data_IF_497037793949
#
_entry.id   IF_497037793949
#
_cell.length_a   1.000
_cell.length_b   1.000
_cell.length_c   1.000
_cell.angle_alpha   90.00
_cell.angle_beta   90.00
_cell.angle_gamma   90.00
#
_symmetry.space_group_name_H-M   'P 1'
#
loop_
_entity.id
_entity.type
_entity.pdbx_description
1 polymer ?
#
# COMPACT_ATOMS: atom_id res chain seq x y z
N UNK A 1 -16.77 18.55 8.37
CA UNK A 1 -17.86 17.62 8.94
C UNK A 1 -17.55 18.09 10.55
N UNK A 2 -18.64 17.87 11.46
CA UNK A 2 -18.42 18.69 12.87
C UNK A 2 -18.36 16.88 13.66
N UNK A 3 -17.95 16.93 14.74
CA UNK A 3 -17.76 15.73 15.70
C UNK A 3 -19.15 14.97 15.60
N UNK A 4 -20.17 15.77 15.99
CA UNK A 4 -21.23 15.11 15.97
C UNK A 4 -21.68 15.23 15.24
N UNK A 5 -21.89 15.09 14.02
CA UNK A 5 -21.85 14.66 12.44
C UNK A 5 -21.12 13.23 12.01
N UNK A 6 -20.20 13.04 12.23
CA UNK A 6 -19.04 12.23 12.41
C UNK A 6 -19.68 10.85 13.19
N UNK A 7 -20.05 11.22 14.43
CA UNK A 7 -20.30 10.31 15.47
C UNK A 7 -21.66 9.22 14.88
N UNK A 8 -22.97 10.10 14.38
CA UNK A 8 -24.35 9.70 13.90
C UNK A 8 -24.17 9.31 12.56
N UNK A 9 -22.78 9.50 11.68
CA UNK A 9 -22.87 8.57 10.49
C UNK A 9 -22.29 7.10 10.98
N UNK A 10 -21.47 6.87 12.03
CA UNK A 10 -20.49 5.63 12.66
C UNK A 10 -21.71 5.24 12.85
N UNK A 11 -22.74 5.81 13.75
CA UNK A 11 -24.13 4.82 14.19
C UNK A 11 -24.78 4.48 13.70
N UNK A 12 -25.17 5.43 12.20
CA UNK A 12 -26.06 4.83 11.19
C UNK A 12 -25.57 3.52 10.75
N UNK A 13 -23.87 3.74 10.29
CA UNK A 13 -23.10 2.65 9.26
C UNK A 13 -23.42 1.44 10.36
N UNK A 14 -23.56 1.46 11.78
CA UNK A 14 -23.34 0.13 12.89
C UNK A 14 -24.49 -0.19 12.77
N UNK A 15 -25.70 0.45 12.80
CA UNK A 15 -27.42 0.11 12.79
C UNK A 15 -27.36 -0.98 10.98
N UNK A 16 -26.94 -0.23 10.08
CA UNK A 16 -26.81 -1.16 8.70
C UNK A 16 -26.39 -1.86 9.06
N UNK A 17 -25.14 -2.22 9.53
CA UNK A 17 -24.42 -3.56 9.68
C UNK A 17 -24.82 -4.63 10.38
N UNK A 18 -25.63 -4.36 11.45
CA UNK A 18 -26.53 -5.30 12.14
C UNK A 18 -27.85 -5.59 11.36
N UNK A 19 -27.94 -5.11 10.79
CA UNK A 19 -29.39 -5.39 9.94
C UNK A 19 -28.66 -6.75 9.26
N UNK A 20 -27.75 -6.56 8.85
CA UNK A 20 -27.23 -8.30 8.13
C UNK A 20 -27.17 -7.59 6.68
N UNK A 21 -27.39 -6.52 6.03
CA UNK A 21 -27.68 -6.48 4.49
C UNK A 21 -26.55 -6.60 4.39
N UNK A 22 -25.14 -6.02 4.76
CA UNK A 22 -23.70 -6.40 4.28
C UNK A 22 -23.55 -7.73 3.96
N UNK A 23 -24.65 -8.98 4.76
CA UNK A 23 -23.67 -10.28 4.70
C UNK A 23 -24.00 -10.94 3.27
N UNK A 24 -25.50 -10.73 2.84
CA UNK A 24 -26.09 -10.69 1.15
C UNK A 24 -24.66 -10.35 0.39
N UNK A 25 -23.88 -11.81 -0.24
CA UNK A 25 -23.10 -11.87 -1.08
C UNK A 25 -23.59 -11.28 -2.45
N UNK A 26 -24.60 -11.28 -2.72
CA UNK A 26 -24.90 -10.38 -4.16
C UNK A 26 -25.28 -9.28 -3.93
N UNK A 27 -25.77 -8.77 -2.77
CA UNK A 27 -25.95 -7.48 -2.70
C UNK A 27 -24.14 -6.31 -2.59
N UNK A 28 -23.14 -7.27 -2.17
CA UNK A 28 -21.36 -6.90 -2.52
C UNK A 28 -21.23 -6.82 -3.59
N UNK A 29 -22.03 -8.02 -4.85
CA UNK A 29 -21.25 -8.20 -5.86
C UNK A 29 -22.15 -7.39 -6.72
N UNK A 30 -23.06 -6.73 -6.13
CA UNK A 30 -23.82 -5.37 -7.24
C UNK A 30 -23.09 -4.33 -6.92
N UNK A 31 -22.98 -4.05 -5.37
CA UNK A 31 -21.73 -2.96 -5.08
C UNK A 31 -20.94 -2.85 -6.03
N UNK A 32 -19.91 -3.68 -5.85
CA UNK A 32 -18.75 -3.80 -6.50
C UNK A 32 -19.05 -3.31 -8.53
N UNK A 33 -19.91 -4.22 -8.86
CA UNK A 33 -20.35 -3.83 -10.17
C UNK A 33 -20.64 -2.13 -10.21
N UNK A 34 -21.93 -2.19 -9.42
CA UNK A 34 -21.91 -0.11 -9.57
C UNK A 34 -20.59 0.38 -9.75
N UNK A 35 -19.99 0.19 -8.48
CA UNK A 35 -18.38 0.81 -8.46
C UNK A 35 -17.69 1.00 -10.01
N UNK A 36 -17.62 -0.20 -10.19
CA UNK A 36 -16.88 -0.37 -11.53
C UNK A 36 -17.59 0.02 -12.78
N UNK A 37 -18.66 0.40 -12.87
CA UNK A 37 -19.09 0.81 -13.79
C UNK A 37 -19.13 2.54 -13.31
N UNK A 38 -19.22 3.08 -12.37
CA UNK A 38 -19.07 4.33 -11.81
C UNK A 38 -17.21 4.69 -12.30
N UNK A 39 -16.28 4.01 -11.87
CA UNK A 39 -15.51 4.69 -12.69
C UNK A 39 -15.48 4.90 -14.24
N UNK A 40 -15.80 3.35 -14.56
CA UNK A 40 -15.83 3.29 -15.89
C UNK A 40 -16.76 4.79 -16.96
N UNK A 41 -17.63 5.36 -16.21
CA UNK A 41 -18.12 6.24 -16.88
C UNK A 41 -17.24 7.41 -16.75
N UNK A 42 -16.36 8.01 -15.57
CA UNK A 42 -15.85 9.38 -14.86
C UNK A 42 -14.83 8.76 -15.32
N UNK A 43 -13.92 8.12 -16.07
CA UNK A 43 -12.50 7.92 -16.44
C UNK A 43 -11.64 9.26 -16.83
N UNK A 44 -12.37 10.07 -17.89
CA UNK A 44 -11.49 11.75 -17.91
C UNK A 44 -12.13 12.57 -16.81
N UNK A 45 -12.72 12.40 -15.85
CA UNK A 45 -12.87 13.95 -14.72
C UNK A 45 -11.61 13.06 -13.61
N UNK A 46 -11.80 11.75 -13.53
CA UNK A 46 -10.59 11.13 -12.67
C UNK A 46 -9.12 11.39 -13.19
N UNK A 47 -9.03 11.43 -14.77
CA UNK A 47 -7.76 11.68 -14.92
C UNK A 47 -6.98 13.50 -15.08
N UNK A 48 -8.63 14.48 -15.02
CA UNK A 48 -8.85 15.24 -15.12
C UNK A 48 -7.59 16.07 -13.07
N UNK A 49 -8.89 15.39 -12.37
CA UNK A 49 -8.70 15.43 -11.01
C UNK A 49 -7.39 15.58 -10.23
N UNK A 50 -6.88 14.02 -11.01
CA UNK A 50 -4.90 13.84 -10.99
C UNK A 50 -4.32 14.73 -10.99
N UNK A 51 -4.71 14.95 -12.47
CA UNK A 51 -3.46 16.04 -13.29
C UNK A 51 -3.63 17.85 -12.17
N UNK A 52 -4.87 18.11 -12.04
CA UNK A 52 -5.27 19.21 -10.96
C UNK A 52 -4.03 19.33 -9.86
N UNK A 53 -4.14 18.01 -9.78
CA UNK A 53 -3.42 17.91 -8.08
C UNK A 53 -2.31 17.27 -8.07
N UNK A 54 -1.51 16.65 -9.28
CA UNK A 54 -0.79 15.84 -9.47
C UNK A 54 0.08 16.18 -10.83
N UNK A 55 -0.34 16.64 -11.54
CA UNK A 55 0.03 16.81 -12.70
C UNK A 55 0.37 15.88 -13.47
N UNK A 56 -0.23 14.66 -13.34
CA UNK A 56 -0.16 13.53 -13.66
C UNK A 56 -1.05 13.39 -15.07
N UNK A 57 -0.12 13.19 -16.20
CA UNK A 57 -0.97 12.86 -17.56
C UNK A 57 -1.57 11.29 -17.80
N UNK A 58 -2.63 11.59 -18.70
CA UNK A 58 -3.84 10.77 -18.68
C UNK A 58 -3.33 9.36 -19.17
N UNK A 59 -2.46 9.30 -19.80
CA UNK A 59 -1.60 7.81 -19.38
C UNK A 59 -1.33 7.20 -18.02
N UNK A 60 -0.59 8.20 -17.39
CA UNK A 60 0.08 7.62 -16.38
C UNK A 60 -1.18 7.56 -14.93
N UNK A 61 -2.06 8.69 -15.15
CA UNK A 61 -3.34 8.53 -14.49
C UNK A 61 -4.21 6.81 -14.85
N UNK A 62 -4.13 6.89 -15.72
CA UNK A 62 -4.86 5.35 -15.94
C UNK A 62 -3.75 4.52 -15.44
N UNK A 63 -2.72 4.04 -15.60
CA UNK A 63 -1.56 3.02 -15.69
C UNK A 63 -1.46 2.79 -14.23
N UNK A 64 -1.08 3.57 -13.41
CA UNK A 64 -0.96 3.91 -12.32
C UNK A 64 -2.31 3.79 -10.79
N UNK A 65 -3.05 4.68 -11.35
CA UNK A 65 -4.51 4.74 -10.48
C UNK A 65 -6.07 3.75 -10.89
N UNK A 66 -6.48 4.39 -12.34
CA UNK A 66 -7.25 3.77 -12.40
C UNK A 66 -7.64 2.46 -13.01
N UNK A 67 -6.74 2.17 -13.66
CA UNK A 67 -6.24 0.59 -14.11
C UNK A 67 -6.57 -0.59 -13.70
N UNK A 68 -5.55 -0.10 -11.97
CA UNK A 68 -5.14 -1.04 -11.17
C UNK A 68 -6.45 -0.85 -10.10
N UNK A 69 -7.42 -0.03 -9.86
CA UNK A 69 -8.82 -0.32 -9.18
C UNK A 69 -9.29 -0.78 -10.17
N UNK A 70 -9.47 -1.10 -11.22
CA UNK A 70 -10.95 -1.58 -12.41
C UNK A 70 -9.60 -3.19 -12.73
N UNK A 71 -8.82 -3.37 -12.36
CA UNK A 71 -8.11 -4.77 -12.24
C UNK A 71 -8.68 -5.31 -10.92
N UNK A 72 -8.46 -4.81 -9.34
CA UNK A 72 -8.38 -5.28 -8.22
C UNK A 72 -9.91 -5.75 -8.17
N UNK A 73 -11.21 -4.55 -8.48
CA UNK A 73 -12.57 -4.75 -8.78
C UNK A 73 -12.97 -5.95 -9.62
N UNK A 74 -11.88 -6.27 -10.34
CA UNK A 74 -12.22 -7.33 -11.58
C UNK A 74 -11.82 -8.50 -10.75
N UNK A 75 -10.60 -8.62 -10.22
CA UNK A 75 -10.40 -9.71 -9.70
C UNK A 75 -11.32 -10.53 -8.51
N UNK A 76 -11.63 -9.06 -7.63
CA UNK A 76 -12.43 -9.65 -6.63
C UNK A 76 -14.04 -9.88 -7.03
N UNK A 77 -14.28 -9.65 -8.28
CA UNK A 77 -15.95 -9.94 -8.55
C UNK A 77 -15.11 -11.67 -9.00
N UNK A 78 -14.42 -11.73 -9.81
CA UNK A 78 -14.38 -13.10 -9.93
C UNK A 78 -14.17 -13.99 -8.59
N UNK A 79 -13.87 -13.59 -7.45
CA UNK A 79 -12.58 -14.62 -6.60
C UNK A 79 -13.67 -14.50 -5.15
N UNK A 80 -14.52 -13.32 -5.15
CA UNK A 80 -15.34 -13.21 -3.84
C UNK A 80 -16.33 -14.34 -3.53
N UNK A 81 -16.80 -14.99 -3.88
CA UNK A 81 -17.69 -16.37 -4.01
C UNK A 81 -17.09 -17.49 -3.46
N UNK A 82 -15.71 -17.49 -3.91
CA UNK A 82 -14.35 -18.35 -3.30
C UNK A 82 -14.37 -17.87 -1.85
N UNK A 83 -13.78 -16.61 -1.55
CA UNK A 83 -13.34 -16.32 -0.23
C UNK A 83 -14.17 -16.07 0.64
N UNK A 84 -15.35 -15.76 0.39
CA UNK A 84 -16.89 -15.74 1.63
C UNK A 84 -17.21 -17.65 1.88
N UNK A 85 -16.52 -18.76 1.21
CA UNK A 85 -16.94 -20.09 1.64
C UNK A 85 -16.38 -20.49 3.12
N UNK A 86 -16.68 -21.48 3.65
CA UNK A 86 -16.35 -21.73 4.44
C UNK A 86 -14.68 -23.01 4.20
N UNK A 87 -14.10 -22.51 4.69
CA UNK A 87 -13.25 -23.64 4.43
C UNK A 87 -12.65 -24.48 5.72
N UNK A 88 -13.47 -26.09 4.74
CA UNK A 88 -12.49 -27.60 6.08
C UNK A 88 -11.23 -27.72 6.17
N UNK A 89 -10.82 -27.66 7.40
CA UNK A 89 -9.91 -28.09 8.20
C UNK A 89 -9.39 -29.39 8.71
N UNK A 90 -8.38 -29.86 8.83
CA UNK A 90 -8.32 -31.16 9.34
C UNK A 90 -8.87 -31.75 10.82
N UNK A 91 -9.97 -32.26 11.29
CA UNK A 91 -10.68 -32.67 12.54
C UNK A 91 -10.11 -34.33 13.33
N UNK A 92 -9.36 -33.33 14.22
CA UNK A 92 -8.37 -34.77 15.22
C UNK A 92 -9.22 -35.33 15.49
N UNK A 93 -8.66 -36.74 15.29
CA UNK A 93 -9.29 -38.13 16.02
C UNK A 93 -9.92 -38.18 16.96
N UNK A 94 -9.50 -37.30 18.49
CA UNK A 94 -10.09 -37.19 19.56
C UNK A 94 -11.64 -36.65 19.19
N UNK A 95 -11.52 -35.53 18.23
CA UNK A 95 -13.08 -34.83 18.17
C UNK A 95 -14.12 -35.05 17.44
N UNK A 96 -13.77 -36.75 17.39
CA UNK A 96 -14.57 -37.97 16.44
C UNK A 96 -16.08 -37.70 17.20
N UNK A 97 -17.16 -37.51 16.45
CA UNK A 97 -18.03 -37.42 14.65
C UNK A 97 -17.79 -35.53 15.02
N UNK A 98 -16.89 -34.96 14.41
CA UNK A 98 -16.80 -33.44 13.97
C UNK A 98 -16.65 -32.78 12.60
N UNK A 99 -17.35 -31.59 12.57
CA UNK A 99 -16.70 -31.21 10.89
C UNK A 99 -16.28 -29.78 11.49
N UNK A 100 -14.77 -29.56 11.19
CA UNK A 100 -13.40 -28.37 11.82
C UNK A 100 -13.93 -27.81 10.30
N UNK A 101 -13.93 -26.38 10.61
CA UNK A 101 -13.81 -25.60 9.34
C UNK A 101 -13.57 -24.02 9.74
N UNK A 102 -12.95 -23.34 9.31
CA UNK A 102 -12.75 -21.25 9.39
C UNK A 102 -13.80 -20.99 8.43
N UNK A 103 -14.62 -20.02 8.92
CA UNK A 103 -15.60 -18.75 8.19
C UNK A 103 -15.39 -17.73 8.36
N UNK A 104 -14.84 -16.96 6.72
CA UNK A 104 -14.40 -15.13 7.67
C UNK A 104 -16.53 -14.36 7.82
N UNK A 105 -15.60 -13.80 8.16
CA UNK A 105 -17.35 -12.76 8.28
C UNK A 105 -16.41 -11.24 8.54
N UNK A 106 -16.86 -10.21 8.33
CA UNK A 106 -16.73 -8.65 8.15
C UNK A 106 -16.17 -8.28 9.56
N UNK A 107 -15.25 -7.45 10.07
CA UNK A 107 -15.10 -6.84 10.97
C UNK A 107 -16.47 -5.55 11.54
N UNK A 108 -16.79 -4.86 10.94
CA UNK A 108 -17.92 -3.97 11.01
C UNK A 108 -17.58 -2.82 10.07
N UNK A 109 -17.95 -2.16 11.20
CA UNK A 109 -18.04 -0.40 10.34
C UNK A 109 -16.29 0.16 10.45
N UNK A 110 -15.64 0.10 8.92
CA UNK A 110 -13.96 0.22 9.01
C UNK A 110 -13.49 1.49 8.49
N UNK A 111 -12.44 2.31 8.85
CA UNK A 111 -12.09 3.40 8.69
C UNK A 111 -10.96 3.26 7.82
N UNK A 112 -11.14 3.68 6.79
CA UNK A 112 -9.75 4.02 5.49
C UNK A 112 -9.14 5.76 5.40
N UNK A 113 -7.95 5.79 5.79
CA UNK A 113 -7.45 6.80 5.87
C UNK A 113 -6.13 6.75 4.87
N UNK A 114 -6.68 7.52 3.49
CA UNK A 114 -6.05 7.35 1.99
C UNK A 114 -4.65 8.64 2.27
N UNK A 115 -4.07 8.63 1.36
CA UNK A 115 -2.72 9.40 1.30
C UNK A 115 -3.06 10.22 0.26
N UNK A 116 -2.27 11.03 -0.16
CA UNK A 116 -2.12 12.43 -1.61
C UNK A 116 -1.81 11.51 -2.93
N UNK A 117 -0.48 10.72 -3.02
CA UNK A 117 0.29 10.39 -4.10
C UNK A 117 0.05 9.48 -4.91
N UNK A 118 -1.05 8.47 -4.42
CA UNK A 118 -2.01 7.90 -5.54
C UNK A 118 -3.28 7.54 -4.87
N UNK A 119 -3.98 8.94 -4.90
CA UNK A 119 -5.31 9.45 -3.91
C UNK A 119 -6.42 8.52 -4.32
N UNK A 120 -6.34 8.21 -5.46
CA UNK A 120 -7.51 7.56 -6.11
C UNK A 120 -7.52 5.82 -6.13
N UNK A 121 -6.42 5.39 -6.64
CA UNK A 121 -5.57 4.26 -6.00
C UNK A 121 -5.91 3.50 -4.71
N UNK A 122 -5.23 4.58 -3.86
CA UNK A 122 -5.28 3.87 -2.37
C UNK A 122 -6.21 4.27 -1.43
N UNK A 123 -7.14 5.24 -2.36
CA UNK A 123 -8.59 5.12 -1.69
C UNK A 123 -9.59 3.90 -1.67
N UNK A 124 -9.32 3.38 -3.54
CA UNK A 124 -10.62 2.45 -3.91
C UNK A 124 -9.86 1.47 -3.54
N UNK A 125 -8.92 0.81 -3.44
CA UNK A 125 -8.79 -0.67 -3.32
C UNK A 125 -8.81 -1.20 -2.29
N UNK A 126 -8.61 -0.34 -1.00
CA UNK A 126 -9.00 -0.72 0.38
C UNK A 126 -10.44 -0.88 0.85
N UNK A 127 -10.95 -0.13 -0.51
CA UNK A 127 -12.32 0.18 -0.36
C UNK A 127 -13.05 -1.33 -0.97
N UNK A 128 -12.43 -1.31 -1.96
CA UNK A 128 -13.01 -2.88 -2.60
C UNK A 128 -13.31 -3.72 -1.83
N UNK A 129 -12.05 -4.07 -1.08
CA UNK A 129 -11.52 -5.43 0.07
C UNK A 129 -12.56 -5.07 0.93
N UNK A 130 -12.83 -4.27 1.57
CA UNK A 130 -13.59 -3.71 2.42
C UNK A 130 -15.24 -4.26 2.57
N UNK A 131 -15.22 -3.70 1.19
CA UNK A 131 -17.20 -4.12 0.75
C UNK A 131 -16.92 -5.74 0.02
N UNK A 132 -16.20 -5.90 -0.39
CA UNK A 132 -15.99 -7.40 -0.29
C UNK A 132 -16.07 -8.56 0.57
N UNK A 133 -15.43 -8.00 1.55
CA UNK A 133 -15.44 -8.43 3.01
C UNK A 133 -16.67 -8.56 4.02
N UNK A 134 -17.28 -7.56 3.10
CA UNK A 134 -19.15 -7.24 3.66
C UNK A 134 -19.02 -6.13 5.20
N UNK A 135 -17.80 -5.24 4.73
CA UNK A 135 -17.63 -4.30 6.08
C UNK A 135 -18.83 -2.98 5.66
N UNK A 136 -19.34 -2.12 6.45
CA UNK A 136 -19.57 -0.77 6.04
C UNK A 136 -18.28 -0.05 6.20
N UNK A 137 -17.92 1.17 5.42
CA UNK A 137 -16.91 1.76 5.16
C UNK A 137 -16.93 3.89 5.78
N UNK A 138 -16.22 4.08 6.27
CA UNK A 138 -15.92 5.25 6.16
C UNK A 138 -14.79 5.65 5.36
N UNK A 139 -14.61 6.35 4.27
CA UNK A 139 -13.72 6.91 3.77
C UNK A 139 -12.88 8.05 3.93
N UNK A 140 -11.66 8.42 4.16
CA UNK A 140 -11.03 9.90 4.72
C UNK A 140 -10.19 9.98 3.67
N UNK A 141 -10.19 10.27 2.40
CA UNK A 141 -9.36 11.36 1.40
C UNK A 141 -8.29 11.81 1.97
N UNK A 142 -7.63 12.45 1.41
CA UNK A 142 -6.28 13.44 1.73
C UNK A 142 -6.78 14.42 1.58
N UNK A 143 -6.72 15.75 2.30
CA UNK A 143 -6.71 17.07 1.92
C UNK A 143 -5.99 17.62 0.93
N UNK A 144 -4.82 16.90 1.00
CA UNK A 144 -3.55 17.29 0.32
C UNK A 144 -3.86 17.02 -1.58
N UNK A 145 -5.10 16.36 -1.81
CA UNK A 145 -5.41 16.34 -3.49
C UNK A 145 -6.79 16.60 -3.36
N UNK A 146 -7.07 17.72 -3.60
CA UNK A 146 -8.68 18.24 -2.99
C UNK A 146 -9.48 17.97 -4.19
N UNK A 147 -9.03 17.84 -5.27
CA UNK A 147 -9.90 17.72 -6.72
C UNK A 147 -10.21 16.41 -6.66
N UNK A 148 -9.22 15.20 -6.50
CA UNK A 148 -9.49 14.00 -6.26
C UNK A 148 -10.20 13.68 -5.02
N UNK A 149 -10.05 14.27 -4.31
CA UNK A 149 -10.69 13.62 -2.56
C UNK A 149 -12.14 14.14 -3.26
N UNK A 150 -12.63 15.34 -4.14
CA UNK A 150 -13.95 15.30 -4.11
C UNK A 150 -15.00 14.98 -4.86
N UNK A 151 -13.98 13.86 -6.21
CA UNK A 151 -14.50 13.28 -6.91
C UNK A 151 -14.79 12.34 -6.34
N UNK A 152 -13.96 11.65 -5.68
CA UNK A 152 -13.99 10.34 -4.80
C UNK A 152 -15.51 10.79 -4.04
N UNK A 153 -15.76 11.56 -3.21
CA UNK A 153 -16.96 11.84 -2.89
C UNK A 153 -17.64 12.06 -3.39
N UNK A 154 -18.13 12.61 -4.74
CA UNK A 154 -19.22 12.49 -5.97
C UNK A 154 -19.74 10.55 -6.46
N UNK A 155 -18.33 10.36 -6.35
CA UNK A 155 -18.86 8.75 -6.95
C UNK A 155 -19.23 8.11 -6.25
N UNK A 156 -18.85 8.52 -4.59
CA UNK A 156 -18.99 7.11 -3.56
C UNK A 156 -20.65 7.68 -3.34
N UNK A 157 -20.88 9.11 -3.46
CA UNK A 157 -22.29 8.93 -2.95
C UNK A 157 -23.21 8.96 -4.20
N UNK A 158 -22.99 8.11 -5.90
CA UNK A 158 -23.66 8.33 -6.49
C UNK A 158 -24.13 6.12 -6.83
N UNK A 159 -22.95 5.98 -5.78
CA UNK A 159 -22.73 4.41 -5.76
C UNK A 159 -23.44 4.22 -4.53
N UNK A 160 -23.34 4.76 -3.51
CA UNK A 160 -23.90 4.02 -2.33
C UNK A 160 -24.90 4.55 -1.14
N UNK A 161 -25.23 4.26 -0.28
CA UNK A 161 -26.55 4.88 0.41
C UNK A 161 -24.75 5.32 1.42
N UNK A 162 -25.21 6.50 2.11
CA UNK A 162 -24.05 6.71 3.52
C UNK A 162 -23.66 5.72 4.87
N UNK A 163 -25.02 5.03 4.96
CA UNK A 163 -25.15 3.56 5.89
C UNK A 163 -24.18 2.39 5.47
N UNK A 164 -23.52 2.54 4.11
CA UNK A 164 -22.96 1.63 3.25
C UNK A 164 -21.56 1.95 3.09
N UNK A 165 -21.68 3.40 2.89
CA UNK A 165 -20.08 3.49 2.40
C UNK A 165 -19.92 4.86 2.32
N UNK A 166 -19.31 6.28 3.35
CA UNK A 166 -19.68 7.58 3.18
C UNK A 166 -18.37 8.05 3.15
N UNK A 167 -17.99 9.03 2.60
CA UNK A 167 -16.45 10.18 2.54
C UNK A 167 -16.87 11.16 3.56
N UNK A 168 -15.82 11.40 4.64
CA UNK A 168 -15.40 12.02 4.99
C UNK A 168 -14.02 13.35 4.70
N UNK A 169 -14.30 14.34 4.28
CA UNK A 169 -13.33 15.09 3.39
C UNK A 169 -13.27 16.17 4.51
N UNK A 170 -11.88 16.32 4.71
CA UNK A 170 -11.06 17.44 5.68
C UNK A 170 -9.63 17.26 5.78
N UNK A 171 -9.44 17.88 6.90
CA UNK A 171 -8.17 18.18 7.28
C UNK A 171 -7.65 17.34 8.46
N UNK A 172 -6.82 18.12 9.25
CA UNK A 172 -5.98 17.59 10.59
C UNK A 172 -7.96 17.39 11.57
N UNK A 173 -8.43 18.35 11.53
CA UNK A 173 -9.44 18.02 12.48
C UNK A 173 -10.61 17.15 12.34
N UNK A 174 -11.17 16.61 11.19
CA UNK A 174 -11.69 15.40 10.72
C UNK A 174 -10.80 14.50 10.82
N UNK A 175 -9.45 14.24 10.90
CA UNK A 175 -8.97 13.07 11.54
C UNK A 175 -8.60 12.85 12.74
N UNK A 176 -8.45 13.81 13.36
CA UNK A 176 -8.79 13.85 15.06
C UNK A 176 -10.04 13.65 15.53
N UNK A 177 -10.91 13.89 14.95
CA UNK A 177 -12.64 13.60 15.29
C UNK A 177 -12.82 12.20 14.62
N UNK A 178 -12.26 11.24 13.63
CA UNK A 178 -12.66 9.97 12.83
C UNK A 178 -11.67 9.02 13.97
N UNK A 179 -10.43 9.43 14.25
CA UNK A 179 -9.84 8.64 15.37
C UNK A 179 -9.79 8.53 16.78
N UNK A 180 -11.44 9.39 17.56
CA UNK A 180 -11.33 9.54 18.61
C UNK A 180 -12.57 8.59 18.45
N UNK A 181 -13.40 7.77 17.67
CA UNK A 181 -14.72 7.28 17.22
C UNK A 181 -13.95 6.00 17.64
N UNK A 182 -14.88 4.92 17.70
CA UNK A 182 -14.64 3.35 17.91
C UNK A 182 -15.16 2.78 16.44
N UNK A 183 -14.32 2.58 15.31
CA UNK A 183 -14.12 1.87 14.71
C UNK A 183 -14.20 0.47 14.80
N UNK A 184 -13.94 -0.87 13.91
CA UNK A 184 -13.90 -2.09 14.35
C UNK A 184 -12.48 -2.57 13.68
N UNK A 185 -12.47 -1.62 12.15
CA UNK A 185 -10.62 -1.77 12.09
C UNK A 185 -10.59 -0.57 11.18
N UNK A 186 -9.08 -0.08 11.64
CA UNK A 186 -8.66 0.97 10.80
C UNK A 186 -7.37 0.80 9.67
N UNK A 187 -7.69 0.93 8.31
CA UNK A 187 -6.80 0.43 7.19
C UNK A 187 -6.31 2.12 7.24
N UNK A 188 -4.77 2.56 7.23
CA UNK A 188 -4.14 3.89 7.28
C UNK A 188 -3.08 3.19 5.86
N UNK A 189 -2.69 4.20 5.10
CA UNK A 189 -1.99 4.52 3.99
C UNK A 189 -1.09 5.99 4.51
N UNK A 190 0.28 6.13 4.89
CA UNK A 190 0.52 7.54 5.13
C UNK A 190 2.15 7.04 5.74
N UNK A 191 2.16 8.46 6.74
CA UNK A 191 3.69 8.86 6.93
C UNK A 191 4.05 7.94 8.32
N UNK A 192 5.01 7.59 8.87
CA UNK A 192 5.40 6.69 9.74
C UNK A 192 4.66 7.42 11.09
N UNK A 193 4.66 8.90 11.05
CA UNK A 193 4.52 9.45 12.25
C UNK A 193 2.91 9.53 12.63
N UNK A 194 2.11 10.23 11.58
CA UNK A 194 0.49 9.48 11.55
C UNK A 194 0.68 8.27 12.00
N UNK A 195 0.84 7.00 11.43
CA UNK A 195 0.77 5.69 11.53
C UNK A 195 0.87 5.27 12.82
N UNK A 196 2.10 5.71 13.84
CA UNK A 196 2.26 5.99 15.30
C UNK A 196 1.08 6.54 15.71
N UNK A 197 0.09 7.48 15.50
CA UNK A 197 -0.72 8.10 16.07
C UNK A 197 -2.40 7.40 15.95
N UNK A 198 -1.91 6.57 14.70
CA UNK A 198 -3.52 5.82 14.10
C UNK A 198 -3.17 4.70 15.67
N UNK A 199 -2.24 3.97 15.82
CA UNK A 199 -1.90 3.02 16.45
C UNK A 199 -2.29 3.46 17.83
N UNK A 200 -1.68 4.44 18.69
CA UNK A 200 -2.07 4.81 19.83
C UNK A 200 -3.46 5.60 19.96
N UNK A 201 -3.99 5.90 19.07
CA UNK A 201 -5.92 6.22 19.04
C UNK A 201 -6.64 4.58 19.04
N UNK A 202 -6.24 4.01 18.23
CA UNK A 202 -6.65 2.46 18.35
C UNK A 202 -6.77 1.83 19.53
N UNK A 203 -6.04 1.72 20.03
CA UNK A 203 -5.18 1.31 21.31
C UNK A 203 -6.38 1.35 22.42
N UNK A 204 -7.21 2.80 22.66
CA UNK A 204 -8.13 2.90 23.57
C UNK A 204 -9.55 2.12 23.20
N UNK A 205 -9.36 1.74 22.20
CA UNK A 205 -10.39 0.79 21.84
C UNK A 205 -10.56 -0.74 21.16
N UNK A 206 -9.47 -0.79 21.24
CA UNK A 206 -8.53 -2.14 20.86
C UNK A 206 -8.51 -2.63 19.52
N UNK A 207 -8.81 -1.79 18.87
CA UNK A 207 -9.15 -2.03 17.33
C UNK A 207 -7.99 -2.45 16.84
N UNK A 208 -8.04 -3.47 15.76
CA UNK A 208 -6.85 -3.57 15.09
C UNK A 208 -6.60 -2.72 13.57
N UNK A 209 -5.52 -2.70 13.32
CA UNK A 209 -5.11 -2.12 12.31
C UNK A 209 -4.22 -2.85 11.18
N UNK A 210 -3.63 -2.02 10.01
CA UNK A 210 -3.50 -2.46 9.35
C UNK A 210 -2.27 -0.88 8.99
N UNK A 211 -1.41 -0.81 8.41
CA UNK A 211 -0.47 0.55 8.26
C UNK A 211 0.20 0.17 6.96
N UNK A 212 0.49 0.56 6.21
CA UNK A 212 1.04 1.10 4.72
C UNK A 212 1.88 2.59 5.18
N UNK A 213 2.89 2.11 5.29
CA UNK A 213 4.37 3.43 5.53
C UNK A 213 5.41 3.33 4.22
N UNK A 214 6.10 4.42 4.59
CA UNK A 214 6.59 4.70 3.46
C UNK A 214 8.33 3.97 3.90
N UNK A 215 9.44 4.69 3.56
CA UNK A 215 10.63 3.88 3.92
C UNK A 215 11.88 4.48 3.37
N UNK A 216 13.36 4.09 3.56
CA UNK A 216 14.02 4.57 2.08
C UNK A 216 14.02 3.15 1.56
N UNK A 217 13.71 2.51 0.51
CA UNK A 217 13.68 1.52 -0.61
C UNK A 217 15.10 1.61 -1.18
N UNK A 218 16.11 0.25 -1.32
CA UNK A 218 17.60 -0.05 -1.71
C UNK A 218 17.10 -0.26 -2.95
N UNK A 219 17.83 0.06 -3.63
CA UNK A 219 17.89 -0.45 -5.52
C UNK A 219 19.24 -0.85 -5.30
N UNK A 220 20.19 -2.18 -5.68
CA UNK A 220 21.04 -2.63 -5.53
C UNK A 220 21.24 -2.97 -7.24
N UNK A 221 22.45 -2.43 -7.87
CA UNK A 221 23.17 -2.55 -8.94
C UNK A 221 24.19 -3.59 -8.67
N UNK A 222 24.47 -4.28 -9.25
CA UNK A 222 25.73 -5.53 -9.03
C UNK A 222 26.51 -4.91 -10.30
N UNK A 223 27.73 -5.68 -10.15
CA UNK A 223 28.43 -5.63 -11.04
C UNK A 223 28.09 -7.01 -12.70
N UNK A 224 27.28 -7.62 -12.46
CA UNK A 224 26.21 -8.53 -13.68
C UNK A 224 25.39 -7.80 -14.26
N UNK A 225 25.06 -6.71 -13.48
CA UNK A 225 23.81 -6.71 -14.16
C UNK A 225 23.72 -5.69 -15.88
N UNK A 226 22.48 -5.84 -16.54
CA UNK A 226 22.68 -5.02 -17.53
C UNK A 226 22.33 -3.36 -17.42
N UNK A 227 23.59 -3.29 -17.22
CA UNK A 227 23.24 -2.03 -17.04
C UNK A 227 22.15 -0.94 -18.07
N UNK A 228 22.07 -0.83 -19.21
CA UNK A 228 21.20 -0.18 -20.00
C UNK A 228 19.93 -0.60 -19.41
N UNK A 229 19.52 -1.94 -19.26
CA UNK A 229 18.08 -2.08 -19.08
C UNK A 229 18.17 -1.68 -17.29
N UNK A 230 18.82 -1.71 -16.63
CA UNK A 230 18.66 -1.52 -15.20
C UNK A 230 18.32 0.24 -15.36
N UNK A 231 19.75 0.35 -15.66
CA UNK A 231 19.23 2.53 -15.81
C UNK A 231 18.23 2.75 -16.51
N UNK A 232 17.16 2.16 -17.84
CA UNK A 232 16.25 2.50 -18.36
C UNK A 232 14.98 1.77 -17.43
N UNK A 233 14.65 0.97 -16.31
CA UNK A 233 14.06 0.34 -15.55
C UNK A 233 13.69 1.47 -13.79
N UNK A 234 15.27 1.60 -13.48
CA UNK A 234 15.06 2.32 -12.45
C UNK A 234 14.96 3.63 -12.47
N UNK A 235 15.15 4.56 -13.99
CA UNK A 235 14.84 6.27 -14.43
C UNK A 235 13.25 5.63 -14.05
N UNK A 236 12.63 4.73 -14.92
CA UNK A 236 10.98 4.68 -14.64
C UNK A 236 10.42 4.68 -13.48
N UNK A 237 11.12 3.76 -12.57
CA UNK A 237 10.53 3.34 -11.03
C UNK A 237 10.84 4.43 -10.22
N UNK A 238 11.74 5.06 -10.22
CA UNK A 238 12.38 6.18 -9.70
C UNK A 238 11.61 8.03 -9.84
N UNK A 239 11.21 7.70 -11.08
CA UNK A 239 10.84 9.49 -11.24
C UNK A 239 9.14 9.73 -11.78
N UNK A 240 8.60 7.97 -11.65
CA UNK A 240 6.91 7.89 -11.93
C UNK A 240 6.35 8.89 -10.53
N UNK A 241 5.58 9.86 -10.71
CA UNK A 241 4.72 10.68 -10.28
C UNK A 241 5.70 11.29 -9.45
N UNK A 242 6.74 12.15 -10.17
CA UNK A 242 8.13 12.81 -9.64
C UNK A 242 8.54 12.04 -8.19
N UNK A 243 8.55 10.83 -8.34
CA UNK A 243 9.53 9.65 -7.23
C UNK A 243 8.32 10.15 -5.81
N UNK A 244 7.07 10.76 -5.71
CA UNK A 244 6.21 10.65 -4.62
C UNK A 244 5.41 9.00 -4.88
N UNK A 245 6.45 7.92 -4.31
CA UNK A 245 5.84 6.70 -4.81
C UNK A 245 6.34 5.74 -3.24
N UNK A 246 6.02 5.17 -2.34
CA UNK A 246 6.29 4.92 -0.76
C UNK A 246 7.42 3.62 -1.19
N UNK A 247 7.11 3.43 -2.63
CA UNK A 247 7.81 1.97 -3.07
C UNK A 247 9.42 2.62 -4.30
N UNK A 248 9.41 3.95 -4.28
CA UNK A 248 10.28 4.26 -5.39
C UNK A 248 12.04 3.84 -4.70
N UNK A 249 12.64 3.35 -5.97
CA UNK A 249 14.44 3.57 -5.49
C UNK A 249 14.19 4.87 -4.63
N UNK A 250 14.46 4.57 -3.57
CA UNK A 250 14.84 6.01 -2.96
C UNK A 250 16.18 6.46 -2.73
N UNK A 251 17.22 5.18 -2.71
CA UNK A 251 18.70 5.63 -2.96
C UNK A 251 18.75 4.29 -3.87
N UNK A 252 20.60 4.05 -4.74
CA UNK A 252 21.35 3.30 -5.22
C UNK A 252 22.11 2.94 -4.72
N UNK A 253 22.81 1.54 -4.83
CA UNK A 253 23.66 1.19 -4.43
C UNK A 253 24.08 0.29 -5.45
N UNK A 254 25.29 0.80 -5.90
CA UNK A 254 25.96 1.00 -7.13
C UNK A 254 27.48 -0.21 -6.41
N UNK A 255 27.73 -1.36 -7.46
CA UNK A 255 29.13 -1.61 -7.21
C UNK A 255 29.63 -0.87 -8.13
N UNK A 256 30.87 -0.87 -7.34
CA UNK A 256 32.04 0.18 -7.70
C UNK A 256 32.40 0.11 -9.32
N UNK A 257 32.65 -1.03 -9.42
CA UNK A 257 33.41 -1.79 -10.71
C UNK A 257 32.45 -1.09 -12.03
N UNK A 258 31.22 -1.13 -11.93
CA UNK A 258 29.96 -0.66 -12.94
C UNK A 258 29.45 0.78 -12.57
N UNK A 259 30.06 1.66 -11.41
CA UNK A 259 29.37 2.95 -11.47
C UNK A 259 29.42 3.88 -12.78
N UNK A 260 30.54 4.41 -13.23
CA UNK A 260 30.32 5.54 -14.03
C UNK A 260 29.96 4.60 -15.18
N UNK A 261 30.01 3.57 -15.94
CA UNK A 261 28.76 3.34 -16.68
C UNK A 261 27.76 3.14 -16.68
N UNK A 262 27.07 2.83 -15.60
CA UNK A 262 25.73 2.96 -15.38
C UNK A 262 25.44 4.39 -15.16
N UNK A 263 25.68 5.25 -14.55
CA UNK A 263 25.77 6.79 -14.72
C UNK A 263 25.48 7.38 -15.84
N UNK A 264 26.68 6.87 -16.50
CA UNK A 264 26.25 7.61 -18.06
C UNK A 264 24.88 7.01 -18.71
N UNK A 265 24.65 6.00 -18.34
CA UNK A 265 23.57 5.09 -18.91
C UNK A 265 22.33 6.12 -18.53
N UNK A 266 22.42 6.01 -16.77
CA UNK A 266 21.02 6.90 -16.34
C UNK A 266 20.65 8.30 -16.90
N UNK A 267 22.30 8.88 -17.12
CA UNK A 267 22.27 9.93 -17.78
C UNK A 267 20.79 10.44 -19.10
N UNK A 268 21.31 8.94 -19.65
CA UNK A 268 21.00 8.81 -21.26
C UNK A 268 19.60 8.74 -21.41
N UNK A 269 19.04 7.90 -20.46
CA UNK A 269 17.27 7.29 -20.21
C UNK A 269 16.54 8.46 -19.50
N UNK A 270 17.44 9.27 -18.46
CA UNK A 270 16.52 10.22 -18.03
C UNK A 270 16.06 11.34 -19.63
N UNK A 271 17.08 11.59 -20.48
CA UNK A 271 16.77 12.51 -21.38
C UNK A 271 15.86 11.64 -22.28
N UNK A 272 16.25 10.27 -22.56
CA UNK A 272 15.12 10.10 -23.36
C UNK A 272 13.35 9.59 -22.79
N UNK A 273 13.54 9.63 -21.79
CA UNK A 273 11.97 9.72 -20.83
C UNK A 273 11.60 11.09 -20.46
N UNK A 274 12.26 11.69 -20.01
CA UNK A 274 11.93 12.92 -19.64
C UNK A 274 12.22 14.14 -20.73
N UNK A 275 13.06 14.31 -21.75
CA UNK A 275 13.47 15.02 -22.53
C UNK A 275 14.20 16.09 -22.00
N UNK A 276 14.91 16.98 -22.88
CA UNK A 276 15.90 17.74 -22.85
C UNK A 276 15.53 19.10 -21.37
N UNK A 277 14.10 19.33 -21.20
CA UNK A 277 13.18 19.69 -20.66
C UNK A 277 12.11 19.51 -19.89
N UNK A 278 11.89 19.14 -18.90
CA UNK A 278 11.10 17.80 -17.78
C UNK A 278 10.25 19.20 -17.39
N UNK A 279 10.54 20.11 -16.72
CA UNK A 279 9.69 21.32 -15.97
C UNK A 279 8.93 21.59 -17.33
N UNK A 280 8.70 21.79 -18.11
CA UNK A 280 7.74 22.35 -19.73
C UNK A 280 7.14 20.85 -19.78
N UNK A 281 7.38 20.01 -19.37
CA UNK A 281 6.66 18.42 -20.10
C UNK A 281 5.54 18.27 -19.75
N UNK A 282 4.14 18.33 -20.10
CA UNK A 282 3.05 17.83 -20.06
C UNK A 282 2.74 16.30 -19.07
N UNK A 283 3.99 15.37 -19.45
CA UNK A 283 4.20 14.34 -19.16
C UNK A 283 4.96 14.23 -18.16
N UNK A 284 5.38 14.97 -17.30
CA UNK A 284 5.92 15.00 -15.92
C UNK A 284 5.16 15.96 -14.78
N UNK A 285 4.94 14.92 -14.00
CA UNK A 285 3.89 15.99 -12.68
C UNK A 285 4.56 16.82 -12.40
N UNK A 286 3.95 16.89 -10.61
CA UNK A 286 4.67 18.06 -9.66
C UNK A 286 4.42 17.31 -8.39
N UNK A 287 5.28 18.33 -7.57
CA UNK A 287 5.15 17.92 -5.99
C UNK A 287 3.43 18.53 -5.54
N UNK A 288 2.93 17.65 -4.97
CA UNK A 288 1.60 17.67 -4.12
C UNK A 288 1.95 19.37 -3.36
N UNK A 289 2.83 19.50 -3.00
CA UNK A 289 2.07 20.97 -2.24
C UNK A 289 3.87 21.76 -1.95
N UNK A 290 4.08 23.34 -1.99
CA UNK A 290 5.08 24.44 -1.44
C UNK A 290 5.45 23.62 -0.44
N UNK A 291 5.08 22.92 0.84
CA UNK A 291 5.55 22.01 1.93
C UNK A 291 6.40 21.02 1.35
N UNK A 292 6.02 20.23 0.50
CA UNK A 292 7.23 19.05 0.29
C UNK A 292 8.58 19.73 -1.25
N UNK A 293 7.56 20.58 -2.04
CA UNK A 293 8.42 21.17 -2.48
C UNK A 293 10.07 21.85 -1.76
N UNK A 294 9.69 22.59 -0.47
CA UNK A 294 10.98 22.82 -0.11
C UNK A 294 11.62 22.14 0.72
N UNK A 295 10.89 20.84 0.75
CA UNK A 295 11.39 19.74 1.76
C UNK A 295 12.48 19.00 0.31
N UNK A 296 12.11 18.77 -0.11
CA UNK A 296 12.82 18.07 -1.18
C UNK A 296 14.02 19.01 -2.08
N UNK A 297 13.31 19.96 -2.37
CA UNK A 297 14.81 21.02 -2.96
C UNK A 297 15.99 21.17 -2.17
N UNK A 298 15.50 21.41 -0.46
CA UNK A 298 16.26 21.55 0.91
C UNK A 298 17.29 19.94 1.09
N UNK A 299 17.25 18.51 0.09
CA UNK A 299 17.79 17.87 0.19
C UNK A 299 18.93 17.63 -0.51
N UNK A 300 18.61 18.68 -2.06
CA UNK A 300 19.94 18.76 -3.32
C UNK A 300 20.72 19.71 -2.71
N UNK A 301 22.06 18.58 -2.61
CA UNK A 301 23.41 18.88 -2.29
C UNK A 301 24.22 19.18 -3.97
N UNK A 302 23.83 20.62 -4.01
CA UNK A 302 24.72 20.93 -5.60
C UNK A 302 25.79 20.45 -5.80
N UNK A 303 26.88 20.50 -4.76
CA UNK A 303 28.08 20.53 -4.89
C UNK A 303 28.22 18.40 -5.77
N UNK A 304 26.94 17.53 -5.22
CA UNK A 304 27.18 16.48 -5.45
C UNK A 304 26.13 16.06 -6.54
N UNK A 305 25.62 17.26 -7.51
CA UNK A 305 24.15 17.13 -8.22
C UNK A 305 25.28 16.12 -9.85
N UNK A 306 25.48 15.99 -10.46
CA UNK A 306 25.46 15.19 -11.26
C UNK A 306 25.00 15.62 -13.16
N UNK A 307 23.73 15.88 -12.77
CA UNK A 307 22.75 15.47 -13.86
C UNK A 307 21.11 16.21 -13.21
N UNK A 308 20.51 17.31 -13.63
CA UNK A 308 19.79 18.43 -13.16
C UNK A 308 19.68 18.74 -12.22
N UNK A 309 18.87 18.83 -11.05
CA UNK A 309 18.97 19.95 -9.96
C UNK A 309 18.18 21.29 -10.21
N UNK A 310 17.84 21.46 -10.99
CA UNK A 310 16.91 22.46 -11.18
C UNK A 310 15.39 22.64 -10.74
N UNK A 311 15.06 23.50 -10.55
CA UNK A 311 13.38 23.75 -9.99
C UNK A 311 12.63 24.96 -10.36
N UNK A 312 11.04 24.62 -10.48
CA UNK A 312 10.38 25.75 -10.53
C UNK A 312 9.21 25.81 -9.58
N UNK A 313 9.47 26.87 -8.78
CA UNK A 313 8.50 26.83 -7.81
C UNK A 313 6.93 27.15 -8.23
N UNK A 314 6.97 28.00 -9.01
CA UNK A 314 5.76 28.41 -9.46
C UNK A 314 4.84 27.23 -10.07
N UNK A 315 5.43 26.41 -10.67
CA UNK A 315 4.67 24.93 -11.25
C UNK A 315 5.25 24.29 -10.14
N UNK A 316 5.61 24.08 -9.06
CA UNK A 316 5.76 22.82 -7.89
C UNK A 316 6.46 22.01 -8.76
N UNK A 317 7.92 22.45 -9.63
CA UNK A 317 8.42 21.41 -10.39
C UNK A 317 9.73 20.72 -9.82
N UNK A 318 10.59 19.68 -9.98
CA UNK A 318 11.97 19.96 -9.49
C UNK A 318 12.23 18.59 -10.68
N UNK A 319 13.52 18.76 -11.53
CA UNK A 319 13.74 17.84 -12.42
C UNK A 319 14.19 16.89 -11.81
N UNK A 320 14.62 15.55 -12.74
CA UNK A 320 15.20 14.56 -12.29
C UNK A 320 16.43 14.31 -11.74
N UNK A 321 16.31 14.23 -10.91
CA UNK A 321 18.05 14.99 -10.11
C UNK A 321 18.84 13.50 -9.52
N UNK A 322 20.04 13.57 -10.12
CA UNK A 322 21.14 12.88 -9.77
C UNK A 322 22.50 13.45 -9.24
N UNK A 323 22.46 12.38 -7.88
CA UNK A 323 24.08 12.50 -7.30
C UNK A 323 24.33 11.61 -6.98
N UNK A 324 25.94 11.91 -6.61
CA UNK A 324 26.81 11.35 -7.01
C UNK A 324 27.21 11.32 -5.84
N UNK A 325 28.78 10.34 -5.20
CA UNK A 325 29.09 10.92 -3.84
C UNK A 325 28.42 10.71 -2.87
N UNK A 326 27.59 10.01 -3.12
CA UNK A 326 26.87 10.36 -1.48
C UNK A 326 27.30 9.03 -0.36
N UNK A 327 27.17 9.70 1.00
CA UNK A 327 27.30 9.01 1.85
C UNK A 327 26.41 8.53 2.94
N UNK A 328 26.11 7.49 3.81
CA UNK A 328 25.09 7.27 4.60
C UNK A 328 24.65 8.67 5.64
N UNK A 329 25.86 9.41 5.74
CA UNK A 329 25.68 10.76 6.63
C UNK A 329 25.01 11.75 5.92
N UNK A 330 24.87 11.69 5.03
CA UNK A 330 24.20 13.36 4.05
C UNK A 330 23.08 12.86 4.32
N UNK A 331 22.53 14.49 4.04
CA UNK A 331 21.26 15.25 4.80
C UNK A 331 20.03 14.00 3.90
N UNK A 332 19.87 13.78 2.55
CA UNK A 332 19.24 12.84 1.75
C UNK A 332 19.05 11.66 1.82
N UNK A 333 20.02 11.34 3.00
CA UNK A 333 20.24 9.78 3.35
C UNK A 333 19.12 9.63 5.47
N UNK A 334 18.82 10.68 5.67
CA UNK A 334 18.30 11.08 6.82
C UNK A 334 16.99 10.59 6.90
N UNK A 335 16.27 10.80 5.77
CA UNK A 335 14.61 10.79 5.25
C UNK A 335 13.97 9.65 4.50
N UNK A 336 13.38 9.43 4.11
CA UNK A 336 12.27 8.95 2.81
C UNK A 336 12.20 10.43 1.94
N UNK A 337 12.89 10.13 0.67
CA UNK A 337 13.43 11.82 -0.06
C UNK A 337 11.99 11.69 -0.92
N UNK A 338 10.79 11.04 -1.27
CA UNK A 338 9.38 11.02 -1.91
C UNK A 338 9.84 12.18 -2.77
N UNK A 339 10.68 12.16 -3.78
CA UNK A 339 10.50 13.13 -4.71
C UNK A 339 11.62 12.61 -5.32
N UNK A 340 11.74 13.54 -6.77
CA UNK A 340 12.66 13.50 -7.97
C UNK A 340 14.26 13.34 -8.04
N UNK A 341 14.54 13.20 -6.45
CA UNK A 341 16.05 13.31 -6.28
C UNK A 341 16.77 11.69 -6.31
N UNK A 342 17.69 11.21 -6.99
CA UNK A 342 18.40 10.14 -6.71
C UNK A 342 19.69 9.98 -6.40
N UNK A 343 20.36 9.61 -4.90
CA UNK A 343 21.20 9.84 -4.73
C UNK A 343 21.98 8.31 -4.82
N UNK A 344 23.09 8.09 -5.48
CA UNK A 344 23.95 7.49 -5.80
C UNK A 344 25.06 6.81 -4.67
N UNK A 345 25.10 5.61 -3.98
CA UNK A 345 26.35 5.41 -3.42
C UNK A 345 26.93 3.70 -3.75
N UNK A 346 27.97 3.36 -3.55
CA UNK A 346 29.07 2.89 -3.82
C UNK A 346 29.28 1.39 -3.03
N UNK A 347 29.32 0.43 -2.88
CA UNK A 347 29.80 -0.66 -2.56
C UNK A 347 30.98 -1.88 -3.63
N UNK A 348 31.76 -2.67 -2.58
CA UNK A 348 32.67 -3.22 -3.00
C UNK A 348 32.29 -4.69 -2.61
N UNK A 349 31.59 -5.01 -1.58
CA UNK A 349 30.87 -5.76 -1.35
C UNK A 349 29.21 -6.64 -0.90
N UNK A 350 29.28 -7.27 -1.26
CA UNK A 350 27.44 -7.67 -1.02
C UNK A 350 27.45 -8.18 0.27
N UNK A 351 27.99 -8.56 0.85
CA UNK A 351 27.96 -9.32 2.39
C UNK A 351 27.80 -7.72 3.08
N UNK A 352 28.84 -6.84 2.92
CA UNK A 352 28.86 -5.61 4.02
C UNK A 352 27.93 -4.97 3.68
N UNK A 353 27.13 -4.75 2.07
CA UNK A 353 25.80 -3.81 1.97
C UNK A 353 24.96 -4.48 2.48
N UNK A 354 24.59 -5.57 2.44
CA UNK A 354 23.72 -6.97 3.29
C UNK A 354 23.00 -6.29 4.69
N UNK A 355 24.84 -6.42 5.41
CA UNK A 355 24.81 -5.80 6.83
C UNK A 355 24.13 -4.66 7.06
N UNK A 356 24.42 -3.62 6.02
CA UNK A 356 24.20 -2.70 6.29
C UNK A 356 22.88 -2.02 6.20
N UNK A 357 21.95 -2.87 5.25
CA UNK A 357 21.02 -2.54 4.79
C UNK A 357 20.31 -3.50 6.15
N UNK A 358 20.18 -4.51 6.05
CA UNK A 358 19.80 -4.97 8.09
C UNK A 358 20.05 -4.13 8.88
N UNK A 359 20.93 -3.15 9.27
CA UNK A 359 21.35 -2.50 10.22
C UNK A 359 20.15 -1.10 10.20
N UNK A 360 19.31 -0.63 8.57
CA UNK A 360 18.45 0.10 8.41
C UNK A 360 17.32 -0.37 9.26
N UNK A 361 16.29 0.94 9.30
CA UNK A 361 14.67 0.45 9.44
C UNK A 361 14.35 -0.45 8.33
N UNK A 362 13.42 -1.20 8.21
CA UNK A 362 12.95 -2.50 7.54
C UNK A 362 12.25 -1.06 6.08
N UNK A 363 12.73 -1.39 5.07
CA UNK A 363 12.14 -0.82 4.02
C UNK A 363 10.81 -1.24 3.60
N UNK A 364 9.62 -0.48 2.90
CA UNK A 364 9.04 -1.27 2.46
C UNK A 364 9.31 -2.03 0.78
N UNK A 365 9.86 -1.52 -0.25
CA UNK A 365 10.52 -2.19 -1.27
C UNK A 365 12.20 -2.76 -1.03
N UNK A 366 12.52 -3.63 -1.82
CA UNK A 366 13.84 -3.52 -2.52
C UNK A 366 13.97 -4.12 -3.66
N UNK A 367 15.25 -3.63 -4.19
CA UNK A 367 15.23 -4.08 -6.07
C UNK A 367 16.85 -4.47 -6.13
N UNK A 368 17.11 -5.20 -7.03
CA UNK A 368 18.71 -6.02 -7.40
C UNK A 368 18.41 -6.62 -8.59
N UNK A 369 19.34 -5.82 -8.88
CA UNK A 369 19.52 -5.83 -10.61
C UNK A 369 20.68 -6.73 -11.08
N UNK A 370 20.41 -7.85 -11.40
CA UNK A 370 22.02 -8.87 -11.26
C UNK A 370 21.67 -10.30 -12.01
N UNK A 371 22.51 -10.32 -13.02
CA UNK A 371 22.61 -11.85 -14.05
C UNK A 371 23.00 -12.96 -13.01
N UNK A 372 23.37 -12.45 -11.83
CA UNK A 372 24.21 -14.14 -10.96
C UNK A 372 22.17 -14.59 -10.05
N UNK A 373 22.39 -15.51 -10.52
CA UNK A 373 21.28 -15.83 -9.64
C UNK A 373 21.20 -16.55 -7.98
N UNK A 374 22.76 -16.81 -7.90
CA UNK A 374 23.22 -17.17 -6.71
C UNK A 374 23.15 -15.90 -5.55
N UNK A 375 23.75 -14.28 -5.90
CA UNK A 375 23.75 -13.38 -5.64
C UNK A 375 22.30 -12.50 -5.02
N UNK A 376 21.59 -13.35 -6.54
CA UNK A 376 20.27 -12.76 -5.78
C UNK A 376 19.17 -13.30 -4.98
N UNK A 377 19.46 -14.79 -4.97
CA UNK A 377 19.17 -15.91 -3.93
C UNK A 377 19.11 -15.24 -2.45
N UNK A 378 20.41 -14.48 -2.30
CA UNK A 378 21.15 -14.29 -1.07
C UNK A 378 20.34 -12.80 -0.42
N UNK A 379 20.41 -12.18 -1.35
CA UNK A 379 19.89 -10.65 -1.29
C UNK A 379 17.94 -11.08 -1.04
N UNK A 380 17.90 -11.96 -1.79
CA UNK A 380 16.22 -12.20 -1.28
C UNK A 380 15.94 -13.24 -0.42
N UNK A 381 17.00 -14.06 0.42
CA UNK A 381 16.72 -14.59 1.69
C UNK A 381 17.42 -13.77 2.76
N UNK A 382 18.55 -12.68 2.97
CA UNK A 382 19.51 -12.54 4.04
C UNK A 382 18.68 -10.99 3.67
N UNK A 383 18.09 -10.11 2.78
CA UNK A 383 17.69 -8.77 3.60
C UNK A 383 16.37 -8.85 4.26
N UNK A 384 15.56 -8.29 4.95
CA UNK A 384 14.91 -8.03 5.60
C UNK A 384 13.77 -7.03 4.65
N UNK A 385 12.38 -6.74 3.82
CA UNK A 385 11.74 -5.48 3.51
C UNK A 385 10.62 -6.52 2.85
N UNK A 386 9.11 -6.29 2.98
CA UNK A 386 7.84 -5.91 2.26
C UNK A 386 7.61 -6.65 1.02
N UNK A 387 7.99 -5.98 -0.09
CA UNK A 387 8.12 -6.53 -1.12
C UNK A 387 9.34 -6.05 -2.02
N UNK A 388 9.43 -6.71 -3.71
CA UNK A 388 10.61 -6.27 -4.49
C UNK A 388 10.70 -6.93 -5.74
N UNK A 389 11.59 -6.49 -6.35
CA UNK A 389 11.59 -7.24 -7.84
C UNK A 389 13.92 -7.21 -7.87
N UNK A 390 13.46 -8.24 -8.58
CA UNK A 390 14.91 -8.69 -9.11
C UNK A 390 14.95 -8.69 -10.74
N UNK A 391 15.85 -7.59 -11.14
CA UNK A 391 15.89 -6.96 -12.35
C UNK A 391 14.85 -5.76 -12.78
N UNK A 392 14.08 -5.46 -12.13
CA UNK A 392 12.87 -4.48 -12.37
C UNK A 392 12.88 -3.58 -10.89
N UNK A 393 11.32 -2.54 -11.36
CA UNK A 393 11.31 -1.60 -9.64
C UNK A 393 9.77 -2.25 -9.95
N UNK A 394 9.12 -1.28 -8.61
CA UNK A 394 7.78 -1.19 -8.66
C UNK A 394 6.85 -1.80 -8.70
N UNK A 395 7.19 -2.98 -10.22
CA UNK A 395 5.77 -3.50 -10.82
C UNK A 395 5.24 -4.76 -9.39
N UNK A 396 6.08 -5.36 -8.72
CA UNK A 396 5.52 -6.24 -7.80
C UNK A 396 4.25 -5.89 -6.91
N UNK A 397 3.56 -4.85 -7.06
CA UNK A 397 2.77 -4.03 -6.73
C UNK A 397 1.12 -4.35 -7.72
N UNK A 398 2.03 -4.28 -9.04
CA UNK A 398 0.51 -4.12 -10.33
C UNK A 398 -0.09 -5.86 -10.22
N UNK A 399 -0.40 -6.56 -9.17
CA UNK A 399 -1.00 -7.86 -8.81
C UNK A 399 -1.68 -8.24 -8.16
N UNK A 400 -3.00 -8.23 -8.10
CA UNK A 400 -3.78 -9.50 -7.26
C UNK A 400 -3.72 -10.29 -6.40
N UNK A 401 -2.64 -11.14 -7.37
CA UNK A 401 -2.18 -12.31 -6.61
C UNK A 401 -0.83 -12.32 -5.98
N UNK A 402 -0.50 -11.11 -5.27
CA UNK A 402 0.78 -11.26 -4.55
C UNK A 402 -0.05 -10.34 -3.14
N UNK A 403 0.45 -10.39 -1.84
CA UNK A 403 -0.24 -9.21 -1.01
C UNK A 403 1.24 -8.17 -0.96
N UNK A 404 0.31 -6.92 -0.65
CA UNK A 404 1.51 -6.18 -0.71
C UNK A 404 1.21 -5.49 0.74
N UNK A 405 2.54 -5.16 1.46
CA UNK A 405 2.37 -4.60 2.77
C UNK A 405 4.08 -4.81 3.07
N UNK A 406 4.41 -3.87 4.34
CA UNK A 406 5.74 -3.54 5.08
C UNK A 406 5.43 -4.27 6.33
N UNK A 407 6.45 -4.40 7.07
CA UNK A 407 6.93 -4.57 8.39
C UNK A 407 7.97 -3.67 9.14
N UNK A 408 7.34 -3.60 10.43
CA UNK A 408 8.55 -2.98 11.06
C UNK A 408 8.29 -1.05 10.96
N UNK A 409 8.86 -0.22 10.67
CA UNK A 409 8.89 0.74 10.35
C UNK A 409 8.27 1.26 8.77
N UNK A 410 8.15 -0.01 8.02
CA UNK A 410 7.33 0.36 6.64
C UNK A 410 5.94 -0.02 6.55
N UNK A 411 5.30 -0.78 8.06
CA UNK A 411 4.12 -1.01 7.67
C UNK A 411 3.82 -2.13 8.95
N UNK A 412 2.38 -2.74 8.98
CA UNK A 412 1.92 -4.09 9.36
C UNK A 412 0.88 -3.95 8.95
N UNK A 413 0.08 -5.65 8.47
CA UNK A 413 -0.34 -6.14 7.75
C UNK A 413 -0.24 -6.00 6.33
N UNK A 414 -1.28 -5.99 5.45
CA UNK A 414 -1.08 -6.22 4.37
C UNK A 414 -2.76 -6.29 3.22
N UNK A 415 -2.32 -5.82 1.88
CA UNK A 415 -3.89 -5.70 1.28
C UNK A 415 -3.38 -6.11 -0.11
N UNK A 416 -4.47 -6.23 -0.93
CA UNK A 416 -4.77 -7.04 -2.49
C UNK A 416 -4.93 -8.29 -2.86
N UNK A 417 -5.98 -8.21 -3.48
CA UNK A 417 -6.66 -9.44 -3.84
C UNK A 417 -7.05 -10.09 -2.88
N UNK A 418 -6.47 -11.56 -2.42
CA UNK A 418 -7.23 -12.87 -1.71
C UNK A 418 -6.99 -11.68 0.05
N UNK A 419 -5.44 -11.31 -0.08
CA UNK A 419 -4.74 -10.82 1.48
C UNK A 419 -5.73 -9.46 1.47
N UNK A 420 -6.59 -8.47 0.70
CA UNK A 420 -7.11 -7.73 1.29
C UNK A 420 -8.20 -8.08 1.89
N UNK A 421 -9.36 -8.82 1.62
CA UNK A 421 -10.24 -9.37 1.60
C UNK A 421 -10.14 -10.32 2.89
N UNK A 422 -8.96 -10.83 3.58
CA UNK A 422 -8.44 -11.48 4.15
C UNK A 422 -8.30 -10.29 5.42
N UNK A 423 -7.59 -9.37 5.39
CA UNK A 423 -7.79 -8.19 6.08
C UNK A 423 -8.74 -7.57 6.65
N UNK A 424 -9.54 -6.98 5.85
CA UNK A 424 -10.72 -6.82 6.23
C UNK A 424 -12.05 -7.94 6.55
N UNK A 425 -11.25 -9.16 6.79
CA UNK A 425 -11.99 -10.25 7.47
C UNK A 425 -11.76 -11.14 8.47
N UNK A 426 -12.88 -11.15 9.76
CA UNK A 426 -12.27 -11.82 10.96
C UNK A 426 -12.99 -13.44 10.70
N UNK A 427 -11.77 -14.35 10.66
CA UNK A 427 -11.81 -15.67 10.79
C UNK A 427 -12.24 -16.84 11.80
N UNK A 428 -13.79 -16.88 11.88
CA UNK A 428 -14.34 -17.60 13.21
C UNK A 428 -13.76 -19.10 13.03
N UNK A 429 -13.39 -19.70 13.56
CA UNK A 429 -12.89 -21.33 14.22
C UNK A 429 -14.30 -22.24 15.03
N UNK A 430 -14.79 -22.96 13.84
CA UNK A 430 -15.56 -23.79 14.18
C UNK A 430 -15.90 -25.10 14.61
N UNK A 431 -16.10 -26.06 15.43
CA UNK A 431 -16.46 -27.12 15.42
C UNK A 431 -17.72 -27.35 15.17
N UNK A 432 -18.39 -27.97 14.55
CA UNK A 432 -20.00 -28.52 14.51
C UNK A 432 -19.70 -30.15 14.59
N UNK A 433 -20.13 -30.57 16.14
CA UNK A 433 -20.14 -31.93 16.69
C UNK A 433 -21.42 -32.34 17.02
N UNK A 434 -21.30 -33.61 16.55
CA UNK A 434 -22.60 -34.83 16.25
C UNK A 434 -23.09 -34.32 17.57
N UNK A 435 -24.30 -34.45 17.79
CA UNK A 435 -24.71 -34.66 18.97
C UNK A 435 -25.58 -36.15 19.89
N UNK A 436 -25.27 -37.28 18.72
CA UNK A 436 -25.54 -38.56 19.05
C UNK A 436 -24.12 -39.53 19.56
N UNK A 437 -23.45 -38.87 19.74
CA UNK A 437 -22.45 -39.21 19.98
C UNK A 437 -21.63 -38.65 20.76
N UNK A 438 -21.60 -39.06 22.41
CA UNK A 438 -20.78 -38.22 23.49
C UNK A 438 -19.72 -39.09 24.05
N UNK A 439 -18.53 -38.94 24.61
CA UNK A 439 -17.51 -39.38 25.40
C UNK A 439 -17.25 -39.38 26.43
N UNK A 440 -18.22 -40.12 27.96
CA UNK A 440 -17.92 -39.78 28.83
C UNK A 440 -16.95 -40.11 29.31
N UNK A 441 -15.19 -40.06 29.37
CA UNK A 441 -14.34 -39.97 29.51
C UNK A 441 -13.99 -38.63 29.34
N UNK A 442 -14.60 -37.96 28.74
CA UNK A 442 -14.27 -36.34 28.88
C UNK A 442 -14.49 -35.51 29.92
N UNK A 443 -15.52 -35.93 30.80
CA UNK A 443 -15.85 -35.45 31.80
C UNK A 443 -15.79 -35.87 33.23
N UNK A 444 -15.34 -35.06 34.04
CA UNK A 444 -15.45 -35.76 35.48
C UNK A 444 -16.44 -36.22 36.09
N UNK A 445 -15.86 -37.23 37.25
CA UNK A 445 -14.44 -37.38 37.57
C UNK A 445 -13.45 -38.27 37.01
N UNK A 446 -12.83 -38.14 36.63
CA UNK A 446 -11.84 -38.61 35.60
C UNK A 446 -11.46 -39.61 36.68
N UNK A 447 -11.37 -40.84 35.46
CA UNK A 447 -10.96 -42.30 36.18
C UNK A 447 -9.66 -42.50 35.78
N UNK A 448 -8.88 -43.29 36.80
CA UNK A 448 -7.64 -43.85 36.30
C UNK A 448 -7.22 -44.60 34.46
N UNK A 449 -8.52 -45.45 34.28
CA UNK A 449 -8.60 -45.95 33.02
C UNK A 449 -8.44 -45.11 31.63
N UNK A 450 -9.04 -43.72 32.07
CA UNK A 450 -9.12 -42.28 31.35
C UNK A 450 -7.81 -42.32 30.92
N UNK A 451 -6.70 -42.46 31.78
CA UNK A 451 -4.84 -41.54 31.36
C UNK A 451 -4.46 -42.88 30.59
N UNK A 452 -4.90 -43.57 30.68
CA UNK A 452 -4.54 -44.71 29.73
C UNK A 452 -5.24 -44.83 27.94
N UNK A 453 -5.74 -43.95 27.92
CA UNK A 453 -6.69 -43.82 26.76
C UNK A 453 -6.05 -42.58 25.91
N UNK A 454 -5.55 -41.42 26.60
CA UNK A 454 -5.04 -40.40 26.35
C UNK A 454 -3.50 -40.28 25.79
N UNK A 455 -2.82 -41.27 26.59
CA UNK A 455 -1.24 -41.67 26.20
C UNK A 455 -1.46 -42.90 24.97
#
# INVERSE_FOLDING_TARGET
MNQNDIHKLIEKQRAYFYSNETLNIEKRIHALKKLKTCIQKNEAEIATALEADLGKSNFESYMCETGLVLSEISYMLKHIRRFTREKRVHTPLSQFHSRSFTKPGPYGVVLIMSPWNYPFLLSLDPLIDAIAAGNTVILKPSAYSPNTSKLIEKMIRECFSPEMVAVVTGGRAENTSLLEEHFDYIFFTGSQNVGREVMRKSSAHLTPVTLELGGKSPCIVDESADLKLAARRIVFGKYLNCGQTCVAPDYICCHSSVKDAFLAEVKKQISLQFGEQPLSSSNYGKIINEKHFHRISGLIDHDKVIFGGHNDRNTLRIEPTVMDHVTYEDKVMQEEIFGPVMPVLTYNSLDELIGKINSMPHPLALYFFTRDKVAARKVTSQCQFGGGCINDTIIHLATSEMPFGGFGESGMGGYHGREGFRTFSHYKSIVDKKTWLDLPMRYQPYKRINDKLIH
#
